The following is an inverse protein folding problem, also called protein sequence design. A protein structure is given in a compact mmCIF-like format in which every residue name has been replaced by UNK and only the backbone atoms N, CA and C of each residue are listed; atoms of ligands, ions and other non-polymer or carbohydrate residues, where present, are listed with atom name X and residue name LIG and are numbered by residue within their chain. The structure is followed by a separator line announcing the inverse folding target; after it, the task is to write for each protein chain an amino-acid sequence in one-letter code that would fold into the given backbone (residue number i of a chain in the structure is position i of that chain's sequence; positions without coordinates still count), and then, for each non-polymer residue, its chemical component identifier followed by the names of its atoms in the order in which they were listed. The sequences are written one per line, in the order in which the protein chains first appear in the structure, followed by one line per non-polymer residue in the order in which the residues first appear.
data_IF_307800369732
#
_entry.id   IF_307800369732
#
_cell.length_a   1.000
_cell.length_b   1.000
_cell.length_c   1.000
_cell.angle_alpha   90.00
_cell.angle_beta   90.00
_cell.angle_gamma   90.00
#
_symmetry.space_group_name_H-M   'P 1'
#
loop_
_entity.id
_entity.type
_entity.pdbx_description
1 polymer ?
#
# COMPACT_ATOMS: atom_id res chain seq x y z
N UNK A 1 17.97 -0.51 16.83
CA UNK A 1 18.21 1.06 17.18
C UNK A 1 17.09 1.92 17.04
N UNK A 2 16.15 2.20 18.26
CA UNK A 2 15.27 3.20 18.30
C UNK A 2 15.42 4.65 17.54
N UNK A 3 14.28 4.75 16.77
CA UNK A 3 13.72 6.20 16.15
C UNK A 3 12.25 6.43 16.40
N UNK A 4 12.56 7.95 16.93
CA UNK A 4 11.60 8.74 17.36
C UNK A 4 11.17 9.65 16.12
N UNK A 5 9.89 9.31 15.35
CA UNK A 5 9.11 9.84 14.07
C UNK A 5 7.92 10.67 14.59
N UNK A 6 7.89 12.09 14.32
CA UNK A 6 7.49 13.32 14.88
C UNK A 6 6.87 13.98 13.23
N UNK A 7 5.54 14.53 13.14
CA UNK A 7 5.28 15.02 12.41
C UNK A 7 4.68 16.67 12.86
N UNK A 8 5.07 17.78 12.06
CA UNK A 8 4.62 19.43 11.89
C UNK A 8 3.35 19.06 12.60
N UNK A 9 1.96 18.61 11.61
CA UNK A 9 0.70 18.85 11.90
C UNK A 9 0.47 17.51 13.02
N UNK A 10 1.10 16.46 13.42
CA UNK A 10 0.83 15.74 14.80
C UNK A 10 0.84 16.44 15.98
N UNK A 11 0.58 17.61 16.09
CA UNK A 11 1.27 18.35 17.89
C UNK A 11 0.80 17.12 18.68
N UNK A 12 2.14 17.22 19.81
CA UNK A 12 2.37 16.72 20.65
C UNK A 12 2.24 14.75 20.59
N UNK A 13 2.77 14.68 19.66
CA UNK A 13 2.53 13.10 19.47
C UNK A 13 3.88 12.59 18.29
N UNK A 14 4.63 11.56 19.41
CA UNK A 14 5.75 11.13 18.94
C UNK A 14 5.21 9.58 18.61
N UNK A 15 6.02 8.84 17.52
CA UNK A 15 5.94 7.71 17.67
C UNK A 15 7.50 6.89 17.50
N UNK A 16 7.29 6.11 19.12
CA UNK A 16 8.94 5.42 18.97
C UNK A 16 8.75 4.27 18.01
N UNK A 17 10.03 4.03 17.71
CA UNK A 17 10.09 2.55 16.67
C UNK A 17 11.42 1.88 17.20
N UNK A 18 10.93 0.50 17.31
CA UNK A 18 12.41 -0.19 17.59
C UNK A 18 12.09 -1.38 16.13
N UNK A 19 13.19 -1.21 15.16
CA UNK A 19 12.79 -2.03 13.60
C UNK A 19 11.73 -2.00 13.20
N UNK A 20 10.57 -3.46 13.06
CA UNK A 20 9.48 -3.38 12.52
C UNK A 20 8.48 -2.70 13.46
N UNK A 21 8.39 -2.54 14.72
CA UNK A 21 7.53 -2.17 15.91
C UNK A 21 7.50 -1.02 16.24
N UNK A 22 6.24 -0.75 16.89
CA UNK A 22 6.26 0.50 17.57
C UNK A 22 6.14 0.25 18.80
N UNK A 23 7.06 0.89 19.68
CA UNK A 23 7.66 0.65 21.06
C UNK A 23 6.43 1.39 21.82
N UNK A 24 6.45 2.44 21.56
CA UNK A 24 5.71 3.50 22.04
C UNK A 24 4.65 4.88 21.19
N UNK A 25 3.56 5.59 21.89
CA UNK A 25 3.37 6.05 21.43
C UNK A 25 2.84 7.24 22.68
N UNK A 26 3.32 8.40 22.46
CA UNK A 26 2.98 9.68 23.05
C UNK A 26 3.75 10.95 22.96
N UNK A 27 4.05 11.76 24.03
CA UNK A 27 4.60 13.05 23.61
C UNK A 27 6.14 12.93 23.55
N UNK A 28 6.15 13.93 22.87
CA UNK A 28 7.21 14.10 22.18
C UNK A 28 8.61 14.19 23.13
N UNK A 29 8.29 15.19 24.42
CA UNK A 29 9.26 15.48 25.09
C UNK A 29 9.61 13.98 26.31
N UNK A 30 8.25 13.73 26.80
CA UNK A 30 8.34 12.75 27.22
C UNK A 30 9.60 11.53 26.61
N UNK A 31 9.11 11.50 25.43
CA UNK A 31 9.68 9.74 25.12
C UNK A 31 11.35 10.87 24.12
N UNK A 32 11.52 11.83 24.09
CA UNK A 32 12.79 11.73 23.86
C UNK A 32 13.99 12.24 25.40
N UNK A 33 13.13 12.35 26.16
CA UNK A 33 13.65 12.10 27.87
C UNK A 33 14.06 11.11 28.06
N UNK A 34 13.08 9.99 27.88
CA UNK A 34 13.02 8.83 28.11
C UNK A 34 14.39 7.99 27.26
N UNK A 35 14.38 8.74 25.83
CA UNK A 35 15.08 7.61 25.39
C UNK A 35 16.09 8.57 24.43
N UNK A 36 17.04 9.25 25.04
CA UNK A 36 17.98 10.22 24.82
C UNK A 36 18.99 9.92 23.55
N UNK A 37 19.10 8.52 23.49
CA UNK A 37 19.93 8.29 21.84
C UNK A 37 18.93 7.80 21.06
N UNK A 38 17.63 7.99 21.30
CA UNK A 38 16.67 7.75 20.13
C UNK A 38 17.26 8.56 18.67
N UNK A 39 17.44 8.00 17.74
CA UNK A 39 17.67 8.78 16.43
C UNK A 39 15.97 9.51 15.74
N UNK A 40 16.23 11.10 16.01
CA UNK A 40 14.88 11.75 15.53
C UNK A 40 15.04 11.89 14.00
N UNK A 41 13.43 11.52 13.20
CA UNK A 41 13.41 11.42 12.33
C UNK A 41 11.95 12.80 12.07
N UNK A 42 11.76 13.61 11.44
CA UNK A 42 11.13 14.66 10.90
C UNK A 42 10.26 14.57 9.69
N UNK A 43 9.09 14.72 9.60
CA UNK A 43 8.05 14.68 8.79
C UNK A 43 7.67 16.05 8.61
N UNK A 44 6.95 16.06 7.16
CA UNK A 44 6.15 17.36 7.13
C UNK A 44 4.93 17.08 7.15
N UNK A 45 3.86 17.51 7.73
CA UNK A 45 2.14 17.02 7.59
C UNK A 45 1.93 15.82 9.08
N UNK A 46 1.15 14.99 8.71
CA UNK A 46 0.68 14.30 9.73
C UNK A 46 1.16 12.59 9.58
N UNK A 47 1.32 11.64 10.78
CA UNK A 47 2.00 10.77 11.02
C UNK A 47 0.03 10.02 10.89
N UNK A 48 -0.27 9.09 9.93
CA UNK A 48 -1.17 7.90 10.53
C UNK A 48 -0.63 6.77 9.95
N UNK A 49 -1.58 5.20 11.00
CA UNK A 49 -1.86 4.22 10.03
C UNK A 49 -1.42 3.89 8.72
N UNK A 50 -0.47 3.17 7.91
CA UNK A 50 -0.72 3.08 7.08
C UNK A 50 -2.27 2.24 6.36
N UNK A 51 -2.63 2.29 4.97
CA UNK A 51 -3.87 1.98 4.44
C UNK A 51 -4.36 0.19 4.70
N UNK A 52 -4.64 -0.34 5.18
CA UNK A 52 -5.18 -1.84 4.30
C UNK A 52 -5.93 -1.51 3.29
N UNK A 53 -6.25 -2.22 2.16
CA UNK A 53 -6.72 -2.51 0.57
C UNK A 53 -7.37 -3.92 0.42
N UNK A 54 -8.45 -3.71 0.41
CA UNK A 54 -9.17 -4.99 1.08
C UNK A 54 -10.09 -5.50 -0.32
N UNK A 55 -9.20 -4.95 -1.50
CA UNK A 55 -9.57 -5.38 -3.24
C UNK A 55 -8.69 -5.91 -3.33
N UNK A 56 -7.64 -6.81 -3.41
CA UNK A 56 -6.31 -7.62 -3.50
C UNK A 56 -6.68 -7.83 -5.06
N UNK A 57 -7.70 -9.08 -5.09
CA UNK A 57 -7.72 -10.30 -6.23
C UNK A 57 -8.69 -8.70 -7.53
N UNK A 58 -9.49 -8.15 -7.56
CA UNK A 58 -9.70 -6.96 -8.18
C UNK A 58 -8.69 -6.12 -8.66
N UNK A 59 -8.10 -5.26 -7.68
CA UNK A 59 -6.76 -4.47 -8.56
C UNK A 59 -5.52 -5.40 -9.13
N UNK A 60 -5.54 -6.70 -8.50
CA UNK A 60 -4.30 -7.35 -8.86
C UNK A 60 -4.58 -8.51 -9.91
N UNK A 61 -5.57 -8.82 -9.86
CA UNK A 61 -6.30 -9.67 -11.05
C UNK A 61 -6.63 -9.39 -12.14
N UNK A 62 -7.86 -9.15 -11.71
CA UNK A 62 -9.16 -8.83 -12.19
C UNK A 62 -8.49 -7.18 -13.26
N UNK A 63 -7.51 -6.09 -12.51
CA UNK A 63 -7.34 -4.80 -13.44
C UNK A 63 -6.03 -4.84 -14.15
N UNK A 64 -6.26 -4.37 -15.21
CA UNK A 64 -5.22 -4.27 -16.10
C UNK A 64 -4.72 -2.62 -15.59
N UNK A 65 -3.57 -2.68 -15.25
CA UNK A 65 -2.56 -1.50 -14.28
C UNK A 65 -1.48 -0.94 -16.20
N UNK A 66 -1.68 0.17 -16.79
CA UNK A 66 -0.88 0.36 -18.25
C UNK A 66 0.43 0.90 -18.00
N UNK A 67 1.41 0.02 -18.48
CA UNK A 67 2.47 0.28 -19.01
C UNK A 67 2.61 2.28 -19.12
N UNK A 68 3.41 2.99 -18.39
CA UNK A 68 3.77 4.83 -19.20
C UNK A 68 3.92 4.30 -20.87
N UNK A 69 4.21 3.24 -21.54
CA UNK A 69 4.69 3.16 -22.57
C UNK A 69 3.87 3.19 -23.71
N UNK A 70 2.27 2.52 -23.19
CA UNK A 70 1.33 2.30 -23.75
C UNK A 70 0.37 2.93 -23.86
N UNK A 71 0.71 4.51 -23.28
CA UNK A 71 -0.89 5.60 -22.63
C UNK A 71 -0.89 5.99 -23.78
N UNK A 72 -0.78 6.21 -25.60
CA UNK A 72 -1.62 6.43 -26.05
C UNK A 72 -2.35 5.74 -27.18
N UNK A 73 -2.08 4.49 -26.75
CA UNK A 73 -3.07 3.35 -26.74
C UNK A 73 -4.19 3.01 -26.03
N UNK A 74 -3.91 2.84 -24.36
CA UNK A 74 -4.46 2.32 -23.49
C UNK A 74 -5.15 3.37 -22.50
N UNK A 75 -4.48 4.26 -22.31
CA UNK A 75 -4.34 5.60 -21.43
C UNK A 75 -3.67 4.67 -20.14
N UNK A 76 -4.13 6.02 -19.11
CA UNK A 76 -3.02 5.82 -17.79
C UNK A 76 -3.59 5.39 -17.12
N UNK A 77 -5.33 5.07 -17.04
CA UNK A 77 -6.11 4.43 -15.83
C UNK A 77 -6.22 3.25 -16.08
N UNK A 78 -6.33 2.57 -14.79
CA UNK A 78 -6.64 1.07 -14.49
C UNK A 78 -7.57 0.32 -15.44
N UNK A 79 -7.65 -0.79 -15.95
CA UNK A 79 -8.54 -0.85 -17.05
C UNK A 79 -9.58 -1.95 -16.26
N UNK A 80 -10.66 -2.30 -15.91
CA UNK A 80 -10.95 -3.44 -15.15
C UNK A 80 -12.27 -3.75 -16.42
N UNK A 81 -12.96 -4.86 -15.96
CA UNK A 81 -14.46 -5.52 -16.68
C UNK A 81 -13.54 -6.68 -17.65
N UNK A 82 -14.59 -6.32 -18.95
CA UNK A 82 -14.66 -7.08 -20.14
C UNK A 82 -13.04 -6.71 -20.44
N UNK A 83 -12.77 -5.44 -20.84
CA UNK A 83 -11.50 -4.91 -21.60
C UNK A 83 -10.42 -5.39 -20.86
N UNK A 84 -10.02 -5.73 -19.65
CA UNK A 84 -9.06 -6.21 -19.10
C UNK A 84 -9.13 -7.41 -19.24
N UNK A 85 -10.20 -8.71 -18.94
CA UNK A 85 -9.90 -10.06 -19.90
C UNK A 85 -9.56 -10.03 -21.32
N UNK A 86 -9.99 -9.53 -21.76
CA UNK A 86 -9.59 -9.18 -22.92
C UNK A 86 -8.29 -9.07 -23.55
N UNK A 87 -7.67 -7.80 -22.49
CA UNK A 87 -5.76 -8.00 -22.37
C UNK A 87 -5.18 -9.09 -21.95
N UNK A 88 -5.81 -9.88 -20.91
CA UNK A 88 -4.96 -10.58 -20.02
C UNK A 88 -5.11 -12.01 -21.21
N UNK A 89 -6.32 -12.28 -21.80
CA UNK A 89 -6.72 -13.31 -22.77
C UNK A 89 -5.63 -13.57 -23.94
N UNK A 90 -5.78 -12.01 -24.54
CA UNK A 90 -4.80 -12.02 -25.61
C UNK A 90 -3.38 -12.33 -24.90
N UNK A 91 -2.78 -11.54 -24.32
CA UNK A 91 -1.30 -11.72 -23.59
C UNK A 91 -1.36 -12.24 -22.49
N UNK A 92 -1.53 -13.48 -21.76
CA UNK A 92 -1.58 -13.61 -20.01
C UNK A 92 -0.12 -13.29 -19.43
N UNK A 93 0.94 -13.18 -20.07
CA UNK A 93 2.39 -12.61 -19.48
C UNK A 93 2.00 -10.84 -19.29
N UNK A 94 1.27 -10.39 -19.42
CA UNK A 94 1.22 -9.38 -18.92
C UNK A 94 0.61 -8.97 -17.28
N UNK A 95 -0.51 -10.17 -17.01
CA UNK A 95 -0.50 -9.98 -15.63
C UNK A 95 0.29 -9.67 -14.40
N UNK A 96 1.55 -10.28 -14.42
CA UNK A 96 2.49 -10.03 -14.01
C UNK A 96 3.07 -8.85 -13.99
N UNK A 97 2.93 -7.74 -15.29
CA UNK A 97 3.67 -6.48 -14.93
C UNK A 97 2.67 -5.69 -14.67
N UNK A 98 1.69 -5.89 -14.73
CA UNK A 98 0.33 -5.26 -14.21
C UNK A 98 0.04 -5.46 -13.21
N UNK A 99 0.38 -6.37 -12.38
CA UNK A 99 0.11 -6.75 -10.88
C UNK A 99 1.45 -5.90 -10.01
N UNK A 100 2.41 -5.54 -10.43
CA UNK A 100 3.56 -5.24 -9.67
C UNK A 100 3.13 -3.31 -10.07
N UNK A 101 2.54 -3.17 -11.25
CA UNK A 101 2.23 -1.45 -11.58
C UNK A 101 1.29 -0.85 -10.63
N UNK A 102 0.38 -2.11 -10.45
CA UNK A 102 -0.88 -2.00 -9.03
C UNK A 102 -0.28 -2.19 -8.09
N UNK A 103 1.11 -2.53 -7.38
CA UNK A 103 1.60 -2.71 -6.18
C UNK A 103 2.18 -1.11 -6.14
N UNK A 104 2.34 -0.44 -6.83
CA UNK A 104 3.24 0.59 -7.43
C UNK A 104 2.38 1.16 -6.73
N UNK A 105 1.47 1.86 -7.58
CA UNK A 105 -0.03 2.22 -7.24
C UNK A 105 -0.84 2.53 -6.17
N UNK A 106 -0.60 1.04 -5.28
CA UNK A 106 -1.58 1.11 -4.14
C UNK A 106 -0.44 2.08 -2.81
N UNK A 107 0.97 1.18 -3.38
CA UNK A 107 2.13 2.05 -2.26
C UNK A 107 1.70 4.05 -2.20
N UNK A 108 1.72 3.75 -2.92
CA UNK A 108 1.59 5.23 -3.39
C UNK A 108 0.24 6.07 -2.91
N UNK A 109 -0.47 5.68 -3.03
CA UNK A 109 -1.46 5.83 -1.92
C UNK A 109 -1.66 5.70 -0.46
N UNK A 110 -0.28 5.17 0.14
CA UNK A 110 -0.21 4.55 1.52
C UNK A 110 -1.05 3.55 1.67
N UNK A 111 -1.57 2.78 0.82
CA UNK A 111 -1.14 1.20 1.23
C UNK A 111 -0.04 0.45 1.85
N UNK A 112 -0.29 0.06 2.97
CA UNK A 112 1.07 -1.21 3.37
C UNK A 112 0.52 -2.69 3.22
N UNK A 113 -0.89 -2.89 3.72
CA UNK A 113 -1.39 -4.27 3.80
C UNK A 113 -2.36 -4.14 2.81
N UNK A 114 -2.61 -5.67 1.64
CA UNK A 114 -3.76 -5.86 1.25
C UNK A 114 -4.25 -7.31 1.72
N UNK A 115 -6.07 -7.10 1.65
CA UNK A 115 -6.82 -8.39 1.61
C UNK A 115 -7.48 -9.08 0.95
N UNK A 116 -8.16 -10.46 0.76
CA UNK A 116 -8.29 -10.76 -0.25
C UNK A 116 -7.57 -11.96 -0.69
N UNK A 117 -7.67 -13.28 -1.27
CA UNK A 117 -7.01 -14.23 -1.71
C UNK A 117 -7.15 -14.17 -3.39
N UNK A 118 -5.12 -13.83 -3.61
CA UNK A 118 -5.01 -13.93 -4.69
C UNK A 118 -4.74 -15.31 -5.36
N UNK A 119 -4.89 -15.63 -6.82
CA UNK A 119 -4.78 -17.18 -6.99
C UNK A 119 -3.65 -17.31 -8.13
N UNK A 120 -3.32 -16.24 -8.80
CA UNK A 120 -2.53 -16.04 -9.98
C UNK A 120 -1.11 -15.83 -9.16
N UNK A 121 -0.07 -16.81 -9.55
CA UNK A 121 1.25 -16.74 -9.09
C UNK A 121 1.96 -15.47 -9.52
N UNK A 122 1.99 -15.18 -10.83
CA UNK A 122 2.54 -13.49 -11.08
C UNK A 122 2.14 -12.33 -9.76
N UNK A 123 0.60 -12.25 -9.60
CA UNK A 123 0.47 -11.17 -8.79
C UNK A 123 0.60 -11.75 -7.16
N UNK A 124 0.84 -13.02 -7.03
CA UNK A 124 1.15 -13.18 -5.40
C UNK A 124 3.03 -13.44 -5.23
N UNK A 125 3.64 -13.42 -6.32
CA UNK A 125 5.05 -12.58 -6.12
C UNK A 125 5.04 -10.86 -6.45
N UNK A 126 4.33 -10.76 -7.01
CA UNK A 126 4.24 -9.18 -7.16
C UNK A 126 4.23 -8.43 -5.63
N UNK A 127 3.37 -8.60 -4.93
CA UNK A 127 2.74 -9.04 -3.20
C UNK A 127 4.35 -9.16 -2.87
N UNK A 128 4.66 -10.28 -2.73
CA UNK A 128 5.65 -10.52 -1.52
C UNK A 128 6.71 -10.15 -1.83
N UNK A 129 7.47 -9.27 -3.43
CA UNK A 129 8.39 -8.42 -3.64
C UNK A 129 8.61 -7.48 -3.27
N UNK A 130 7.77 -6.70 -2.81
CA UNK A 130 6.85 -5.01 -2.38
C UNK A 130 6.62 -5.46 -0.83
N UNK A 131 7.19 -6.67 -0.03
CA UNK A 131 6.53 -6.94 1.46
C UNK A 131 5.63 -6.36 2.41
N UNK A 132 4.69 -6.19 1.28
CA UNK A 132 3.10 -6.13 1.34
C UNK A 132 2.52 -6.48 2.39
N UNK A 133 1.98 -6.79 3.56
CA UNK A 133 1.25 -7.51 4.67
C UNK A 133 0.15 -8.18 3.92
N UNK A 134 -0.39 -9.17 4.23
CA UNK A 134 -1.74 -9.65 3.98
C UNK A 134 -2.35 -10.07 4.84
N UNK A 135 -3.60 -9.65 5.11
CA UNK A 135 -4.58 -9.35 6.37
C UNK A 135 -5.68 -10.49 5.70
N UNK A 136 -6.85 -10.73 6.58
CA UNK A 136 -7.86 -11.46 6.05
C UNK A 136 -9.25 -10.24 5.87
N UNK A 137 -9.40 -10.36 4.73
CA UNK A 137 -11.02 -9.57 3.76
C UNK A 137 -11.61 -9.28 4.90
N UNK A 138 -12.20 -7.86 5.23
CA UNK A 138 -13.28 -7.80 5.96
C UNK A 138 -14.58 -8.10 5.64
N UNK A 139 -15.46 -8.85 6.43
CA UNK A 139 -16.72 -9.03 6.37
C UNK A 139 -17.46 -8.14 5.25
N UNK A 140 -17.46 -6.93 6.06
CA UNK A 140 -18.22 -5.53 5.14
C UNK A 140 -16.66 -5.09 4.76
N UNK A 141 -17.41 -4.37 2.88
CA UNK A 141 -16.54 -4.37 2.26
C UNK A 141 -16.59 -2.73 1.98
N UNK A 142 -16.08 -1.68 1.86
CA UNK A 142 -16.45 -0.21 2.15
C UNK A 142 -15.69 0.01 0.29
N UNK A 143 -17.69 -0.16 -0.29
CA UNK A 143 -17.46 0.64 -1.61
C UNK A 143 -17.09 -0.29 -2.62
N UNK A 144 -16.89 0.28 -4.17
CA UNK A 144 -16.47 -0.33 -5.38
C UNK A 144 -14.35 -0.61 -4.93
N UNK A 145 -14.19 -1.24 -5.57
CA UNK A 145 -12.70 -1.42 -5.73
C UNK A 145 -11.83 -0.01 -6.06
N UNK A 146 -11.26 0.46 -5.40
CA UNK A 146 -10.56 1.58 -5.25
C UNK A 146 -9.04 1.54 -5.14
N UNK A 147 -7.62 1.98 -5.79
CA UNK A 147 -6.72 1.97 -4.94
C UNK A 147 -6.48 2.74 -4.03
N UNK A 148 -7.31 4.03 -3.57
CA UNK A 148 -7.54 4.58 -2.41
C UNK A 148 -8.93 4.40 -1.64
N UNK A 149 -9.19 3.31 -1.23
CA UNK A 149 -9.91 3.19 0.12
C UNK A 149 -10.12 4.34 0.92
N UNK A 150 -11.46 4.94 0.58
CA UNK A 150 -12.09 5.90 1.73
C UNK A 150 -12.65 4.94 3.16
N UNK A 151 -11.75 5.22 4.49
CA UNK A 151 -12.59 4.37 5.37
C UNK A 151 -13.91 5.00 5.89
#
# INVERSE_FOLDING_TARGET
MLTLHVAEHTPETAVLVSGASVAAVGPYDDLAASHPSARVRRWPGILTPGLLNPYAPELLEATYHPDPREADTLGVDPIGGERARALFAADPARLGASARRGVQRLLAHGTVAVAGDLRARPAIDALRRASLAQAHRPPSLPGPPSLSPSP
#
